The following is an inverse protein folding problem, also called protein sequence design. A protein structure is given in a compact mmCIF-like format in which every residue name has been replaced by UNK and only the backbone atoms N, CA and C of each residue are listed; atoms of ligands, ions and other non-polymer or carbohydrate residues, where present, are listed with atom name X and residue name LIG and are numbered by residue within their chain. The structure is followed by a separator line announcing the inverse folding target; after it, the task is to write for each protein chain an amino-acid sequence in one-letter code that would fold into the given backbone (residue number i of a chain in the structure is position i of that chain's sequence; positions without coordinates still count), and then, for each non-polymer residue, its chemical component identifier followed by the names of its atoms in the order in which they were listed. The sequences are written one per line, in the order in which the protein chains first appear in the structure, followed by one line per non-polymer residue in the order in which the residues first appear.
data_IF_796510368181
#
_entry.id   IF_796510368181
#
_cell.length_a   1.000
_cell.length_b   1.000
_cell.length_c   1.000
_cell.angle_alpha   90.00
_cell.angle_beta   90.00
_cell.angle_gamma   90.00
#
_symmetry.space_group_name_H-M   'P 1'
#
loop_
_entity.id
_entity.type
_entity.pdbx_description
1 polymer ?
#
# COMPACT_ATOMS: atom_id res chain seq x y z
N UNK A 1 19.30 -24.43 17.38
CA UNK A 1 18.93 -23.57 16.20
C UNK A 1 17.34 -23.05 16.49
N UNK A 2 17.48 -21.60 16.59
CA UNK A 2 15.98 -21.50 17.00
C UNK A 2 15.28 -21.42 15.66
N UNK A 3 14.16 -22.10 15.42
CA UNK A 3 13.24 -22.73 14.75
C UNK A 3 12.84 -21.17 14.12
N UNK A 4 13.35 -20.66 12.78
CA UNK A 4 12.61 -19.37 12.58
C UNK A 4 11.47 -19.12 12.16
N UNK A 5 10.26 -18.66 12.72
CA UNK A 5 8.49 -18.72 11.98
C UNK A 5 8.52 -17.88 11.04
N UNK A 6 7.64 -18.04 10.06
CA UNK A 6 7.96 -17.62 8.81
C UNK A 6 6.75 -16.26 8.57
N UNK A 7 6.98 -15.20 9.09
CA UNK A 7 6.04 -13.86 8.60
C UNK A 7 6.26 -13.80 6.83
N UNK A 8 4.79 -13.91 6.30
CA UNK A 8 4.15 -13.42 5.47
C UNK A 8 3.54 -12.23 5.45
N UNK A 9 3.89 -11.09 4.67
CA UNK A 9 3.20 -9.60 4.56
C UNK A 9 3.02 -9.73 3.18
N UNK A 10 2.12 -9.20 2.86
CA UNK A 10 0.94 -9.00 1.82
C UNK A 10 0.69 -7.63 1.99
N UNK A 11 1.15 -6.93 0.39
CA UNK A 11 0.34 -5.52 0.50
C UNK A 11 -0.31 -5.59 -0.58
N UNK A 12 -1.66 -5.05 -0.88
CA UNK A 12 -2.61 -4.92 -1.44
C UNK A 12 -2.57 -3.40 -2.52
N UNK A 13 -2.75 -3.51 -3.71
CA UNK A 13 -2.57 -1.93 -4.20
C UNK A 13 -3.25 -2.17 -5.59
N UNK A 14 -2.94 -1.20 -6.09
CA UNK A 14 -2.88 -1.00 -7.68
C UNK A 14 -1.79 -1.09 -8.59
N UNK A 15 -0.74 -1.00 -8.00
CA UNK A 15 0.93 -0.72 -8.17
C UNK A 15 1.01 -0.23 -9.70
N UNK A 16 0.05 1.09 -9.84
CA UNK A 16 0.28 1.86 -11.12
C UNK A 16 0.97 2.75 -11.26
N UNK A 17 2.34 2.62 -11.89
CA UNK A 17 3.04 1.61 -12.00
C UNK A 17 3.58 1.27 -10.16
N UNK A 18 4.52 0.28 -10.04
CA UNK A 18 5.18 0.05 -8.55
C UNK A 18 6.12 1.15 -8.27
N UNK A 19 6.77 1.40 -7.43
CA UNK A 19 7.54 2.40 -7.06
C UNK A 19 8.41 2.44 -6.08
N UNK A 20 9.33 2.76 -5.55
CA UNK A 20 10.32 2.48 -4.91
C UNK A 20 10.26 2.52 -3.48
N UNK A 21 9.23 3.27 -3.52
CA UNK A 21 8.11 3.68 -1.94
C UNK A 21 7.39 2.62 -1.72
N UNK A 22 7.17 2.34 -2.58
CA UNK A 22 6.35 0.62 -2.48
C UNK A 22 6.89 -1.04 -1.35
N UNK A 23 8.41 -0.85 -2.64
CA UNK A 23 9.10 -2.08 -1.91
C UNK A 23 9.94 -0.97 -0.46
N UNK A 24 10.16 -0.04 -0.11
CA UNK A 24 10.35 0.59 0.99
C UNK A 24 9.32 0.01 2.13
N UNK A 25 8.20 0.07 1.92
CA UNK A 25 7.58 -0.34 2.49
C UNK A 25 7.62 -1.65 3.52
N UNK A 26 8.19 -2.77 2.48
CA UNK A 26 8.37 -4.09 2.82
C UNK A 26 9.58 -4.24 3.90
N UNK A 27 10.53 -3.40 3.48
CA UNK A 27 12.20 -3.33 3.98
C UNK A 27 11.80 -2.71 5.48
N UNK A 28 10.59 -1.60 5.82
CA UNK A 28 10.60 -1.04 6.93
C UNK A 28 9.87 -2.23 7.89
N UNK A 29 8.87 -2.61 7.32
CA UNK A 29 7.85 -3.42 8.13
C UNK A 29 8.78 -4.75 8.23
N UNK A 30 9.82 -5.54 7.97
CA UNK A 30 10.26 -6.34 7.97
C UNK A 30 11.52 -6.13 8.89
N UNK A 31 12.06 -4.85 8.79
CA UNK A 31 12.94 -4.70 10.22
C UNK A 31 12.81 -4.39 11.79
N UNK A 32 10.92 -4.01 11.24
CA UNK A 32 10.37 -3.63 12.48
C UNK A 32 10.10 -5.27 13.13
N UNK A 33 9.51 -5.96 12.73
CA UNK A 33 9.26 -7.33 13.01
C UNK A 33 9.73 -8.49 13.50
N UNK A 34 10.00 -8.59 14.72
CA UNK A 34 10.93 -9.68 14.97
C UNK A 34 10.09 -11.05 15.14
N UNK A 35 10.70 -12.00 15.54
CA UNK A 35 10.22 -13.35 15.26
C UNK A 35 8.57 -13.60 15.88
N UNK A 36 7.79 -14.65 15.69
CA UNK A 36 6.45 -14.79 15.92
C UNK A 36 6.98 -16.57 16.47
N UNK A 37 5.78 -16.74 17.25
CA UNK A 37 5.54 -18.24 17.46
C UNK A 37 5.10 -18.91 16.77
N UNK A 38 4.19 -18.38 15.88
CA UNK A 38 3.76 -19.03 14.53
C UNK A 38 3.68 -18.79 13.21
N UNK A 39 3.45 -19.15 12.16
CA UNK A 39 3.44 -18.53 10.70
C UNK A 39 2.33 -17.37 10.77
N UNK A 40 1.97 -16.22 10.14
CA UNK A 40 1.38 -14.85 10.48
C UNK A 40 1.37 -14.33 9.29
N UNK A 41 0.21 -14.20 8.62
CA UNK A 41 0.11 -13.55 7.48
C UNK A 41 -0.58 -12.11 8.57
N UNK A 42 0.30 -10.88 7.98
CA UNK A 42 0.03 -9.97 7.63
C UNK A 42 -0.25 -8.73 6.88
N UNK A 43 -1.56 -7.76 6.68
CA UNK A 43 -1.37 -7.07 5.63
C UNK A 43 -0.81 -5.74 5.94
N UNK A 44 0.15 -5.14 5.02
CA UNK A 44 1.01 -3.98 4.82
C UNK A 44 0.60 -3.14 4.07
N UNK A 45 -0.15 -1.85 4.58
CA UNK A 45 -0.12 -0.65 4.03
C UNK A 45 0.15 0.23 4.50
N UNK A 46 0.33 1.33 3.96
CA UNK A 46 0.46 2.68 4.49
C UNK A 46 -1.00 3.84 5.76
N UNK A 47 -0.43 4.41 6.07
CA UNK A 47 -1.37 5.11 7.07
C UNK A 47 -2.61 5.45 6.19
N UNK A 48 -2.57 6.13 4.96
CA UNK A 48 -3.73 6.94 4.54
C UNK A 48 -4.83 5.43 3.89
N UNK A 49 -4.71 4.03 3.53
CA UNK A 49 -4.87 3.05 3.41
C UNK A 49 -5.82 2.42 4.71
N UNK A 50 -5.02 2.68 6.02
CA UNK A 50 -5.97 2.94 7.24
C UNK A 50 -6.39 4.01 7.52
N UNK A 51 -6.99 4.90 7.18
CA UNK A 51 -8.13 6.34 7.30
C UNK A 51 -8.95 5.69 6.22
N UNK A 52 -8.58 4.61 4.96
CA UNK A 52 -9.78 3.76 4.13
C UNK A 52 -10.62 3.60 4.78
N UNK A 53 -10.80 2.73 6.42
CA UNK A 53 -11.76 2.21 6.69
C UNK A 53 -12.32 3.23 7.77
N UNK A 54 -12.59 3.97 7.76
CA UNK A 54 -14.14 5.24 8.08
C UNK A 54 -14.70 5.90 6.89
N UNK A 55 -14.52 5.49 5.52
CA UNK A 55 -14.63 5.75 4.59
C UNK A 55 -16.32 5.33 4.62
N UNK A 56 -17.36 5.94 4.22
CA UNK A 56 -18.85 5.50 4.35
C UNK A 56 -18.50 4.40 3.30
N UNK A 57 -19.54 3.22 3.44
CA UNK A 57 -19.32 2.23 2.08
C UNK A 57 -18.55 1.62 1.41
N UNK A 58 -17.11 1.70 2.57
CA UNK A 58 -16.56 1.56 1.35
C UNK A 58 -15.96 -0.34 2.18
N UNK A 59 -16.03 -0.23 3.25
CA UNK A 59 -15.67 -1.27 3.80
C UNK A 59 -16.33 -1.96 4.85
N UNK A 60 -16.89 -3.06 4.50
CA UNK A 60 -17.70 -3.88 5.45
C UNK A 60 -17.05 -4.10 6.62
N UNK A 61 -17.37 -3.73 8.14
CA UNK A 61 -17.21 -3.93 9.19
C UNK A 61 -17.11 -5.47 9.62
N UNK A 62 -17.60 -6.45 9.11
CA UNK A 62 -17.52 -7.83 8.94
C UNK A 62 -15.53 -7.98 8.14
N UNK A 63 -15.44 -7.23 6.85
CA UNK A 63 -14.06 -7.61 6.58
C UNK A 63 -13.40 -6.88 7.75
N UNK A 64 -13.49 -6.20 8.03
CA UNK A 64 -12.38 -4.69 8.44
C UNK A 64 -12.33 -5.81 9.94
N UNK A 65 -12.80 -6.42 10.73
CA UNK A 65 -12.92 -7.22 11.65
C UNK A 65 -12.09 -8.49 11.27
N UNK A 66 -12.42 -9.16 10.25
CA UNK A 66 -11.41 -10.34 10.08
C UNK A 66 -10.07 -9.60 10.10
N UNK A 67 -9.79 -8.71 9.10
CA UNK A 67 -8.06 -8.68 8.82
C UNK A 67 -7.74 -8.39 10.20
N UNK A 68 -8.36 -7.29 11.15
CA UNK A 68 -7.35 -6.97 12.50
C UNK A 68 -7.62 -8.37 13.27
N UNK A 69 -8.26 -9.03 13.47
CA UNK A 69 -8.37 -9.74 14.45
C UNK A 69 -8.05 -11.43 13.78
N UNK A 70 -7.79 -11.85 12.50
CA UNK A 70 -7.53 -13.10 12.19
C UNK A 70 -6.09 -13.05 11.63
N UNK A 71 -5.83 -12.03 11.03
CA UNK A 71 -4.45 -11.39 10.47
C UNK A 71 -3.56 -11.00 10.61
N UNK A 72 -3.88 -9.66 11.04
CA UNK A 72 -3.38 -8.83 11.62
C UNK A 72 -2.84 -7.72 10.78
N UNK A 73 -1.98 -6.17 11.39
CA UNK A 73 -2.01 -5.13 10.04
C UNK A 73 -0.61 -4.41 10.72
N UNK A 74 -0.07 -4.11 9.27
CA UNK A 74 1.31 -3.37 9.32
C UNK A 74 0.95 -2.46 8.71
N UNK A 75 1.27 -1.39 9.78
CA UNK A 75 0.82 -0.01 8.74
C UNK A 75 1.82 1.19 8.78
N UNK A 76 2.40 1.54 8.17
CA UNK A 76 3.28 2.17 8.24
C UNK A 76 3.18 3.81 7.66
N UNK A 77 3.47 4.86 8.94
CA UNK A 77 3.17 5.96 8.99
C UNK A 77 3.65 6.81 8.29
N UNK A 78 2.96 7.55 7.80
CA UNK A 78 3.37 8.94 6.78
C UNK A 78 3.67 10.42 7.20
N UNK A 79 4.45 11.47 6.37
CA UNK A 79 4.19 12.61 6.97
C UNK A 79 2.96 13.34 6.77
N UNK A 80 2.45 13.68 8.19
CA UNK A 80 1.41 14.45 8.30
C UNK A 80 -0.02 13.17 8.91
N UNK A 81 0.26 12.24 8.65
CA UNK A 81 -0.62 11.19 8.85
C UNK A 81 -0.36 10.91 10.74
N UNK A 82 -1.04 11.04 11.56
CA UNK A 82 -1.21 10.21 13.32
C UNK A 82 -1.83 8.59 13.00
N UNK A 83 -1.65 7.58 12.76
CA UNK A 83 -2.35 6.29 13.01
C UNK A 83 -2.67 5.82 14.01
N UNK A 84 -2.06 6.24 15.07
CA UNK A 84 -2.47 6.24 16.54
C UNK A 84 -3.79 6.66 16.88
N UNK A 85 -4.13 7.77 16.59
CA UNK A 85 -5.58 8.56 17.13
C UNK A 85 -6.00 8.19 16.29
N UNK A 86 -6.02 7.26 14.95
CA UNK A 86 -7.35 6.69 13.84
C UNK A 86 -7.39 5.59 14.68
N UNK A 87 -6.75 4.43 15.64
CA UNK A 87 -7.18 3.69 15.88
C UNK A 87 -7.72 3.57 17.07
N UNK A 88 -7.18 4.47 18.06
CA UNK A 88 -8.19 5.07 19.61
C UNK A 88 -9.68 5.47 19.25
N UNK A 89 -9.77 6.07 17.98
CA UNK A 89 -11.43 6.34 18.04
C UNK A 89 -12.22 5.39 17.20
N UNK A 90 -11.57 3.91 16.68
CA UNK A 90 -12.43 3.41 16.39
C UNK A 90 -12.44 2.49 17.50
N UNK A 91 -13.84 1.98 18.16
CA UNK A 91 -13.84 0.87 19.53
C UNK A 91 -13.45 -0.76 18.54
N UNK A 92 -13.83 -1.09 17.02
CA UNK A 92 -12.76 -1.86 16.82
C UNK A 92 -11.97 -2.40 16.54
N UNK A 93 -10.90 -0.91 15.71
CA UNK A 93 -9.68 -1.05 15.87
C UNK A 93 -8.75 -1.16 17.02
N UNK A 94 -9.34 -0.55 18.12
CA UNK A 94 -8.53 -0.38 19.73
C UNK A 94 -8.54 -1.89 20.43
N UNK A 95 -9.98 -2.33 19.73
CA UNK A 95 -9.76 -4.03 20.90
C UNK A 95 -9.11 -4.98 20.22
N UNK A 96 -8.34 -4.67 19.10
CA UNK A 96 -7.43 -5.52 18.43
C UNK A 96 -6.40 -4.63 18.32
N UNK A 97 -6.09 -3.62 19.13
CA UNK A 97 -4.54 -2.99 18.75
C UNK A 97 -3.39 -3.65 18.77
N UNK A 98 -3.19 -4.58 19.36
CA UNK A 98 -2.30 -5.53 19.73
C UNK A 98 -1.69 -6.66 18.40
N UNK A 99 -2.52 -6.86 17.51
CA UNK A 99 -2.38 -7.17 16.38
C UNK A 99 -2.45 -5.96 15.38
N UNK A 100 -2.12 -4.76 15.64
CA UNK A 100 -1.85 -3.74 14.47
C UNK A 100 -0.56 -3.20 15.31
N UNK A 101 0.44 -3.28 14.38
CA UNK A 101 1.94 -2.87 14.13
C UNK A 101 1.95 -1.34 13.50
N UNK A 102 2.08 -0.05 14.01
CA UNK A 102 2.48 1.36 13.71
C UNK A 102 3.85 1.44 13.69
N UNK A 103 4.59 1.51 12.57
CA UNK A 103 5.89 1.45 12.41
C UNK A 103 6.00 2.65 11.80
N UNK A 104 7.13 3.99 12.54
CA UNK A 104 7.00 4.78 11.87
C UNK A 104 8.43 4.88 10.86
N UNK A 105 8.08 5.60 9.56
CA UNK A 105 8.96 5.69 8.96
C UNK A 105 9.78 7.17 9.20
N UNK A 106 11.42 7.21 8.82
CA UNK A 106 11.76 8.30 9.58
C UNK A 106 12.88 8.66 8.38
N UNK A 107 12.23 7.99 7.42
CA UNK A 107 12.25 8.97 5.99
C UNK A 107 11.49 9.07 5.25
N UNK A 108 11.45 10.91 5.18
CA UNK A 108 10.02 11.23 4.25
C UNK A 108 10.50 10.73 2.59
N UNK A 109 9.74 9.77 2.23
CA UNK A 109 9.73 9.26 1.09
C UNK A 109 7.99 9.05 0.31
N UNK A 110 7.25 10.66 -0.37
CA UNK A 110 6.07 11.01 -0.72
C UNK A 110 5.85 10.39 -2.29
N UNK A 111 6.52 9.55 -2.31
CA UNK A 111 6.35 9.40 -3.61
C UNK A 111 4.87 8.59 -4.08
N UNK A 112 4.33 9.63 -4.89
CA UNK A 112 2.88 8.73 -5.32
C UNK A 112 3.05 8.10 -6.66
N UNK A 113 2.30 7.06 -7.26
CA UNK A 113 2.31 6.67 -8.36
C UNK A 113 1.73 7.11 -9.22
N UNK A 114 0.25 8.31 -8.65
CA UNK A 114 -0.47 9.28 -9.51
C UNK A 114 1.06 10.60 -10.16
N UNK A 115 1.92 10.82 -9.30
CA UNK A 115 2.86 11.75 -9.50
C UNK A 115 3.65 11.37 -10.58
N UNK A 116 4.12 10.07 -10.23
CA UNK A 116 4.64 9.25 -11.74
C UNK A 116 3.87 9.20 -13.24
N UNK A 117 2.67 8.89 -12.93
CA UNK A 117 2.42 8.70 -14.11
C UNK A 117 1.79 10.00 -14.49
N UNK A 118 2.10 11.17 -13.99
CA UNK A 118 1.78 12.41 -14.45
C UNK A 118 3.40 13.00 -15.20
N UNK A 119 4.20 12.71 -14.53
CA UNK A 119 5.61 12.97 -14.70
C UNK A 119 6.00 12.20 -16.37
N UNK A 120 5.62 10.93 -16.57
CA UNK A 120 5.45 9.82 -17.72
C UNK A 120 5.29 11.01 -18.99
N UNK A 121 3.92 11.04 -18.55
CA UNK A 121 2.76 12.07 -19.62
C UNK A 121 3.59 13.15 -20.17
N UNK A 122 4.14 14.07 -19.49
CA UNK A 122 4.59 15.01 -19.52
C UNK A 122 6.29 15.03 -20.24
N UNK A 123 7.00 13.90 -20.09
CA UNK A 123 8.29 13.24 -20.80
C UNK A 123 8.97 13.66 -19.83
N UNK A 124 8.81 13.71 -18.54
CA UNK A 124 9.91 13.92 -17.36
C UNK A 124 10.34 12.83 -16.77
N UNK A 125 12.08 12.85 -16.36
CA UNK A 125 12.26 12.00 -15.68
C UNK A 125 11.35 11.32 -14.67
N UNK A 126 11.54 9.86 -14.24
CA UNK A 126 10.98 8.84 -13.33
C UNK A 126 12.18 8.57 -12.61
N UNK A 127 13.20 8.49 -12.98
CA UNK A 127 14.58 8.05 -12.86
C UNK A 127 14.98 7.78 -11.22
N UNK A 128 15.45 7.24 -10.60
CA UNK A 128 15.19 6.72 -9.01
C UNK A 128 14.18 7.39 -8.56
N UNK A 129 13.37 7.42 -8.81
CA UNK A 129 11.57 7.12 -8.14
C UNK A 129 11.16 5.88 -8.21
N UNK A 130 11.44 4.86 -9.22
CA UNK A 130 10.97 3.82 -10.21
C UNK A 130 12.00 2.88 -10.07
N UNK A 131 11.81 1.83 -10.52
CA UNK A 131 13.22 0.75 -10.47
C UNK A 131 12.90 0.79 -11.91
N UNK A 132 14.78 0.94 -12.50
CA UNK A 132 15.11 1.49 -13.88
C UNK A 132 14.83 0.20 -14.81
N UNK A 133 14.38 -1.33 -14.58
CA UNK A 133 13.47 -2.34 -15.01
C UNK A 133 12.31 -1.62 -15.57
N UNK A 134 11.45 -0.89 -14.34
CA UNK A 134 9.76 -0.69 -14.69
C UNK A 134 9.85 0.21 -15.77
N UNK A 135 10.85 1.30 -15.72
CA UNK A 135 11.07 2.41 -16.96
C UNK A 135 11.25 2.06 -18.20
N UNK A 136 11.92 0.97 -18.27
CA UNK A 136 12.14 0.62 -19.47
C UNK A 136 11.18 -0.31 -20.15
N UNK A 137 10.76 -1.56 -19.26
CA UNK A 137 9.29 -1.50 -19.41
C UNK A 137 8.34 -1.00 -20.09
N UNK A 138 7.72 0.92 -19.24
CA UNK A 138 6.92 1.43 -19.59
C UNK A 138 7.58 2.19 -20.90
N UNK A 139 8.81 2.45 -21.40
CA UNK A 139 9.12 3.08 -22.20
C UNK A 139 9.30 2.51 -23.71
N UNK A 140 9.02 0.74 -23.33
CA UNK A 140 9.18 -0.19 -24.40
C UNK A 140 7.51 -0.75 -24.96
N UNK A 141 6.78 0.10 -23.83
CA UNK A 141 5.70 -0.60 -23.97
C UNK A 141 4.17 0.63 -24.75
N UNK A 142 5.14 1.99 -24.10
CA UNK A 142 4.43 3.43 -24.56
C UNK A 142 2.96 3.04 -23.32
N UNK A 143 3.25 2.89 -22.04
CA UNK A 143 2.28 3.18 -21.37
C UNK A 143 2.57 4.49 -20.78
N UNK A 144 1.60 5.11 -20.39
CA UNK A 144 1.15 6.53 -19.14
C UNK A 144 1.95 7.27 -20.37
N UNK A 145 1.24 7.44 -21.60
CA UNK A 145 1.15 8.61 -22.39
C UNK A 145 0.00 9.38 -22.59
N UNK A 146 0.20 10.76 -22.88
CA UNK A 146 -0.49 11.17 -22.76
C UNK A 146 -2.40 11.10 -23.25
N UNK A 147 -1.97 9.75 -24.43
CA UNK A 147 -3.18 9.28 -25.39
C UNK A 147 -4.13 8.30 -23.94
N UNK A 148 -2.66 7.25 -23.75
CA UNK A 148 -3.06 6.51 -22.93
C UNK A 148 -3.75 6.39 -21.19
N UNK A 149 -3.73 7.71 -20.87
CA UNK A 149 -4.32 8.38 -19.86
C UNK A 149 -5.80 8.83 -19.56
N UNK A 150 -5.49 9.50 -21.09
CA UNK A 150 -7.07 10.21 -21.56
C UNK A 150 -8.53 8.86 -22.00
N UNK A 151 -7.76 8.37 -22.66
CA UNK A 151 -8.55 7.09 -22.74
C UNK A 151 -8.87 5.81 -21.40
N UNK A 152 -8.24 6.43 -20.34
CA UNK A 152 -8.45 5.94 -18.83
C UNK A 152 -9.81 6.61 -18.02
N UNK A 153 -10.48 7.46 -18.98
CA UNK A 153 -11.34 8.25 -18.04
C UNK A 153 -12.79 7.05 -16.88
N UNK A 154 -13.54 7.09 -16.27
CA UNK A 154 -14.14 6.16 -15.53
C UNK A 154 -14.94 5.53 -15.57
N UNK A 155 -15.64 6.28 -16.35
CA UNK A 155 -16.87 5.66 -17.25
C UNK A 155 -16.61 4.09 -18.35
N UNK A 156 -15.83 4.13 -18.77
CA UNK A 156 -15.69 3.16 -20.39
C UNK A 156 -15.04 1.58 -19.57
N UNK A 157 -14.36 1.54 -18.48
CA UNK A 157 -13.59 0.35 -18.19
C UNK A 157 -14.68 -0.67 -17.71
N UNK A 158 -15.88 -0.90 -17.10
CA UNK A 158 -16.89 -1.81 -16.68
C UNK A 158 -17.48 -2.33 -18.31
N UNK A 159 -17.70 -2.32 -19.30
CA UNK A 159 -18.23 -2.25 -19.89
C UNK A 159 -17.70 -3.60 -20.96
N UNK A 160 -16.31 -3.26 -21.14
CA UNK A 160 -15.24 -4.41 -21.98
C UNK A 160 -14.61 -5.62 -21.25
N UNK A 161 -15.16 -5.89 -20.68
CA UNK A 161 -14.62 -7.53 -19.81
C UNK A 161 -15.93 -8.22 -19.54
N UNK A 162 -16.97 -8.19 -20.76
CA UNK A 162 -18.48 -9.30 -20.77
C UNK A 162 -19.01 -8.61 -22.15
N UNK A 163 -18.05 -8.39 -23.18
CA UNK A 163 -18.25 -9.36 -24.37
C UNK A 163 -17.05 -9.95 -24.93
#
# INVERSE_FOLDING_TARGET
MKSRIPLILLACGSFNPITNMHMRLFEVARDHLHQTVLPELKLLCGADFLQTFKTPNLWKEEHIKEIVEKFGLVCISRAGSDPSQYINESDLLTKFQHNIFLVKEWIQNEISATQIRYALCRGLSVKYLVPDSVISYIAQHNIYTEESEQSSSPELKWVSLLL
#
